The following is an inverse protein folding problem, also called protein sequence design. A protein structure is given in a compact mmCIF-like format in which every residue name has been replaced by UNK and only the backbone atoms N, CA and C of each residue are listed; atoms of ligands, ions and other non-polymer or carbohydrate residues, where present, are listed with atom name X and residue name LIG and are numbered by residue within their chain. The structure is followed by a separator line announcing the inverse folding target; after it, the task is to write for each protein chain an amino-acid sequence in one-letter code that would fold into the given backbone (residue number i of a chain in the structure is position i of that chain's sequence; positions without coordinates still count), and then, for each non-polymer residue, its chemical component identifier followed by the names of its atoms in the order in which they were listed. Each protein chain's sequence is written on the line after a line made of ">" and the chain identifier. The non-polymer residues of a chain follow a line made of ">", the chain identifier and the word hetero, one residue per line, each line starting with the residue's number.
data_IF_453048518452
#
_entry.id   IF_453048518452
#
_cell.length_a   1.000
_cell.length_b   1.000
_cell.length_c   1.000
_cell.angle_alpha   90.00
_cell.angle_beta   90.00
_cell.angle_gamma   90.00
#
_symmetry.space_group_name_H-M   'P 1'
#
loop_
_entity.id
_entity.type
_entity.pdbx_description
1 polymer ?
#
# COMPACT_ATOMS: atom_id res chain seq x y z
N UNK A 1 -4.90 12.96 9.35
CA UNK A 1 -4.34 11.69 10.23
C UNK A 1 -4.15 12.70 11.78
N UNK A 2 -4.15 11.74 12.96
CA UNK A 2 -3.86 12.49 14.23
C UNK A 2 -2.26 12.79 14.04
N UNK A 3 -1.60 14.23 15.09
CA UNK A 3 -0.58 14.20 15.17
C UNK A 3 0.38 13.12 16.17
N UNK A 4 -0.33 12.85 16.93
CA UNK A 4 0.29 11.87 17.72
C UNK A 4 0.31 10.69 17.09
N UNK A 5 -0.17 10.50 16.26
CA UNK A 5 0.00 8.90 15.16
C UNK A 5 1.23 9.50 14.28
N UNK A 6 1.41 10.19 13.64
CA UNK A 6 1.94 10.79 12.55
C UNK A 6 3.56 10.78 13.21
N UNK A 7 3.50 12.06 14.68
CA UNK A 7 4.75 11.73 15.72
C UNK A 7 5.34 9.97 16.28
N UNK A 8 4.70 9.50 16.36
CA UNK A 8 4.75 7.85 16.98
C UNK A 8 5.05 7.35 15.90
N UNK A 9 4.62 7.19 14.37
CA UNK A 9 4.87 6.63 13.26
C UNK A 9 6.35 7.03 12.90
N UNK A 10 6.40 8.27 12.82
CA UNK A 10 7.65 8.88 12.30
C UNK A 10 9.05 8.63 13.78
N UNK A 11 8.70 8.70 14.90
CA UNK A 11 9.79 8.45 16.41
C UNK A 11 9.91 7.05 15.42
N UNK A 12 9.29 5.85 15.36
CA UNK A 12 9.71 4.58 14.57
C UNK A 12 10.55 4.19 14.01
N UNK A 13 10.32 4.80 12.71
CA UNK A 13 10.89 4.75 11.53
C UNK A 13 12.60 6.07 11.93
N UNK A 14 12.56 7.13 12.61
CA UNK A 14 13.68 7.48 13.30
C UNK A 14 14.60 6.61 14.20
N UNK A 15 14.45 5.75 14.57
CA UNK A 15 14.86 5.01 15.68
C UNK A 15 15.62 4.21 14.44
N UNK A 16 15.14 3.54 13.41
CA UNK A 16 15.80 2.72 11.86
C UNK A 16 16.27 3.35 11.02
N UNK A 17 15.64 4.78 11.17
CA UNK A 17 16.38 5.74 10.04
C UNK A 17 17.20 6.68 10.56
N UNK A 18 18.33 6.92 10.11
CA UNK A 18 18.83 8.16 11.21
C UNK A 18 18.14 9.90 11.10
N UNK A 19 17.90 9.87 10.18
CA UNK A 19 16.46 10.84 9.99
C UNK A 19 15.52 10.50 8.82
N UNK A 20 13.86 11.05 9.30
CA UNK A 20 13.36 10.96 7.69
C UNK A 20 13.14 12.10 7.18
N UNK A 21 13.76 11.94 5.92
CA UNK A 21 13.51 13.22 5.11
C UNK A 21 12.94 12.98 3.77
N UNK A 22 12.01 13.29 2.97
CA UNK A 22 11.25 13.07 2.19
C UNK A 22 11.87 13.08 0.27
N UNK A 23 12.76 14.18 0.59
CA UNK A 23 14.08 13.74 -0.17
C UNK A 23 15.10 12.98 -0.04
N UNK A 24 15.41 12.06 0.58
CA UNK A 24 16.49 11.40 0.75
C UNK A 24 16.27 10.14 0.12
N UNK A 25 17.24 9.09 -0.88
CA UNK A 25 17.00 7.68 -0.74
C UNK A 25 17.63 7.07 0.62
N UNK A 26 17.08 6.07 0.85
CA UNK A 26 16.94 5.02 1.96
C UNK A 26 17.44 3.65 1.46
N UNK A 27 18.12 2.58 1.66
CA UNK A 27 18.41 1.23 1.74
C UNK A 27 17.08 0.74 1.83
N UNK A 28 17.05 -0.26 0.55
CA UNK A 28 15.91 -0.90 0.64
C UNK A 28 15.35 -1.52 1.99
N UNK A 29 16.33 -2.40 2.55
CA UNK A 29 16.79 -3.03 3.40
C UNK A 29 16.30 -2.76 5.15
N UNK A 30 16.64 -1.36 4.93
CA UNK A 30 16.52 -0.49 6.12
C UNK A 30 15.07 -0.20 6.51
N UNK A 31 14.33 0.10 5.14
CA UNK A 31 13.27 0.63 5.49
C UNK A 31 12.18 -0.26 5.70
N UNK A 32 12.79 -1.82 5.21
CA UNK A 32 11.75 -3.03 5.04
C UNK A 32 11.81 -3.43 6.52
N UNK A 33 13.13 -3.60 7.30
CA UNK A 33 13.44 -3.71 8.35
C UNK A 33 12.49 -3.10 9.25
N UNK A 34 12.36 -1.43 9.29
CA UNK A 34 11.34 -0.40 10.01
C UNK A 34 10.08 -0.82 9.48
N UNK A 35 9.85 -1.22 8.14
CA UNK A 35 8.33 -1.65 8.62
C UNK A 35 7.96 -2.75 9.21
N UNK A 36 8.49 -3.76 9.11
CA UNK A 36 8.40 -4.80 9.96
C UNK A 36 8.41 -4.82 11.34
N UNK A 37 9.45 -4.38 11.80
CA UNK A 37 9.24 -3.85 13.23
C UNK A 37 8.27 -2.80 13.86
N UNK A 38 7.50 -1.84 12.69
CA UNK A 38 6.62 -0.92 12.67
C UNK A 38 5.06 -2.20 12.79
N UNK A 39 5.79 -3.17 11.78
CA UNK A 39 4.54 -4.23 12.10
C UNK A 39 4.15 -4.94 13.31
N UNK A 40 5.03 -5.37 13.66
CA UNK A 40 5.17 -6.07 14.90
C UNK A 40 4.50 -5.38 16.08
N UNK A 41 5.69 -4.51 16.35
CA UNK A 41 5.11 -3.65 17.37
C UNK A 41 3.46 -2.69 17.61
N UNK A 42 3.00 -2.40 16.17
CA UNK A 42 2.01 -1.67 16.34
C UNK A 42 0.49 -2.16 15.51
N UNK A 43 0.60 -3.53 15.31
CA UNK A 43 -0.50 -4.57 14.54
C UNK A 43 -1.15 -4.50 13.51
N UNK A 44 -1.86 -5.20 12.94
CA UNK A 44 -2.38 -5.25 11.59
C UNK A 44 -3.50 -3.86 11.21
N UNK A 45 -4.00 -3.60 12.65
CA UNK A 45 -4.58 -2.56 12.20
C UNK A 45 -4.18 -1.21 11.91
N UNK A 46 -3.01 -0.95 12.57
CA UNK A 46 -2.14 0.39 12.34
C UNK A 46 -1.42 0.24 11.22
N UNK A 47 -1.05 -0.89 10.52
CA UNK A 47 -0.74 -1.46 9.20
C UNK A 47 -1.56 -0.46 8.25
N UNK A 48 -2.88 -1.33 8.29
CA UNK A 48 -4.01 -1.15 7.43
C UNK A 48 -4.22 0.77 7.17
N UNK A 49 -3.82 1.13 8.68
CA UNK A 49 -4.34 3.02 8.29
C UNK A 49 -3.17 3.66 7.71
N UNK A 50 -2.02 2.79 7.74
CA UNK A 50 -0.74 3.53 7.20
C UNK A 50 -1.01 3.29 5.75
N UNK A 51 -1.48 2.07 5.25
CA UNK A 51 -1.47 1.92 3.73
C UNK A 51 -2.21 2.46 3.25
N UNK A 52 -3.44 2.79 4.01
CA UNK A 52 -4.52 3.75 3.45
C UNK A 52 -4.39 5.38 3.14
N UNK A 53 -3.45 6.01 4.23
CA UNK A 53 -2.52 7.46 4.03
C UNK A 53 -1.82 6.83 2.75
N UNK A 54 -1.33 6.28 2.75
CA UNK A 54 -0.43 5.76 1.76
C UNK A 54 -0.53 6.03 0.29
N UNK A 55 -2.13 5.40 0.14
CA UNK A 55 -2.64 5.41 -1.11
C UNK A 55 -3.28 6.96 -1.58
N UNK A 56 -3.24 7.65 -0.73
CA UNK A 56 -3.92 9.26 -0.95
C UNK A 56 -2.65 9.72 -1.51
N UNK A 57 -1.36 9.56 -1.26
CA UNK A 57 -0.80 10.44 -2.13
C UNK A 57 -0.11 9.84 -3.78
N UNK A 58 -0.80 8.56 -3.73
CA UNK A 58 -0.68 8.15 -5.06
C UNK A 58 -1.71 8.25 -6.34
N UNK A 59 -3.30 8.88 -5.32
CA UNK A 59 -4.18 8.98 -6.06
C UNK A 59 -4.16 10.81 -6.14
N UNK A 60 -3.18 11.34 -5.76
CA UNK A 60 -3.23 12.72 -5.95
C UNK A 60 -2.69 13.16 -7.29
N UNK A 61 -2.81 12.70 -8.42
CA UNK A 61 -2.45 12.96 -9.68
C UNK A 61 -3.76 12.74 -10.45
N UNK A 62 -4.11 14.17 -11.16
CA UNK A 62 -4.81 14.32 -11.76
C UNK A 62 -5.64 13.28 -12.85
N UNK A 63 -4.53 12.70 -13.37
CA UNK A 63 -4.30 11.58 -14.44
C UNK A 63 -5.17 10.50 -14.09
N UNK A 64 -5.61 10.33 -12.98
CA UNK A 64 -5.72 8.93 -12.58
C UNK A 64 -7.52 9.20 -12.65
N UNK A 65 -7.58 8.66 -13.89
CA UNK A 65 -9.41 7.97 -13.79
C UNK A 65 -10.05 6.64 -13.31
N UNK A 66 -9.81 6.88 -12.15
CA UNK A 66 -10.84 5.81 -11.94
C UNK A 66 -10.00 4.36 -11.46
N UNK A 67 -10.38 3.77 -11.06
CA UNK A 67 -9.59 2.24 -10.10
C UNK A 67 -8.47 1.99 -10.58
N UNK A 68 -9.28 1.78 -12.11
CA UNK A 68 -8.27 0.81 -12.99
C UNK A 68 -6.54 1.29 -13.12
N UNK A 69 -6.93 3.04 -13.56
CA UNK A 69 -5.42 3.65 -13.66
C UNK A 69 -5.38 3.74 -12.34
N UNK A 70 -6.12 3.74 -11.21
CA UNK A 70 -5.30 4.03 -10.08
C UNK A 70 -4.46 2.47 -9.53
N UNK A 71 -4.54 2.04 -9.38
CA UNK A 71 -3.81 0.37 -9.36
C UNK A 71 -2.86 0.00 -10.54
N UNK A 72 -2.82 1.16 -11.72
CA UNK A 72 -1.45 1.45 -12.62
C UNK A 72 -0.50 2.03 -11.96
N UNK A 73 -0.73 3.07 -12.10
CA UNK A 73 0.03 4.56 -10.60
C UNK A 73 0.37 3.94 -9.80
N UNK A 74 0.02 2.95 -8.98
CA UNK A 74 0.25 2.41 -7.77
C UNK A 74 1.14 1.65 -7.87
N UNK A 75 1.44 0.74 -8.98
CA UNK A 75 2.31 -0.24 -9.40
C UNK A 75 3.01 0.22 -9.86
N UNK A 76 3.40 1.45 -10.62
CA UNK A 76 4.47 2.40 -11.53
C UNK A 76 4.75 3.34 -10.38
N UNK A 77 4.57 3.87 -9.14
CA UNK A 77 4.63 4.88 -8.19
C UNK A 77 5.66 3.89 -7.37
N UNK A 78 5.55 2.70 -7.05
CA UNK A 78 6.13 1.60 -6.45
C UNK A 78 7.38 1.16 -6.91
N UNK A 79 7.21 0.97 -7.90
CA UNK A 79 8.77 0.60 -8.96
C UNK A 79 9.31 1.33 -8.72
N UNK A 80 8.94 2.98 -9.22
CA UNK A 80 9.79 3.88 -9.02
C UNK A 80 10.36 4.54 -7.84
N UNK A 81 9.75 3.97 -6.88
CA UNK A 81 9.97 4.30 -5.80
C UNK A 81 11.58 3.09 -4.94
N UNK A 82 11.44 2.20 -5.40
CA UNK A 82 12.60 1.34 -5.35
C UNK A 82 14.12 1.27 -6.39
N UNK A 83 15.33 1.41 -6.24
CA UNK A 83 16.02 1.15 -6.91
C UNK A 83 17.04 0.05 -6.24
N UNK A 84 16.62 -1.25 -6.96
CA UNK A 84 17.33 -2.54 -6.21
C UNK A 84 17.08 -3.91 -6.77
N UNK A 85 17.39 -4.93 -6.33
CA UNK A 85 16.45 -5.96 -6.85
C UNK A 85 14.84 -5.67 -5.97
N UNK A 86 13.54 -6.79 -6.39
CA UNK A 86 12.64 -6.05 -6.32
C UNK A 86 11.86 -6.23 -4.88
N UNK A 87 11.29 -5.23 -4.47
CA UNK A 87 10.69 -5.07 -3.32
C UNK A 87 9.50 -5.57 -3.37
N UNK A 88 8.96 -6.79 -3.81
CA UNK A 88 7.35 -6.83 -4.62
C UNK A 88 7.25 -6.37 -5.57
N UNK A 89 5.73 -6.86 -5.44
CA UNK A 89 5.22 -5.80 -6.46
C UNK A 89 3.52 -6.23 -6.15
N UNK A 90 2.50 -5.24 -6.87
CA UNK A 90 1.21 -5.65 -6.92
C UNK A 90 0.60 -6.07 -8.01
N UNK A 91 -0.29 -7.36 -7.81
CA UNK A 91 -1.08 -8.16 -8.30
C UNK A 91 -2.31 -7.62 -9.06
N UNK A 92 -2.97 -7.28 -10.14
CA UNK A 92 -4.43 -7.00 -10.35
C UNK A 92 -4.72 -7.31 -11.81
N UNK A 93 -6.08 -7.64 -11.41
CA UNK A 93 -6.53 -8.13 -12.91
C UNK A 93 -7.33 -7.06 -13.83
N UNK A 94 -7.76 -7.09 -14.80
CA UNK A 94 -8.82 -5.79 -15.06
C UNK A 94 -10.01 -5.28 -14.57
N UNK A 95 -10.17 -4.28 -14.01
CA UNK A 95 -11.52 -4.00 -13.39
C UNK A 95 -12.92 -4.63 -14.25
N UNK A 96 -13.76 -5.03 -13.63
CA UNK A 96 -14.71 -5.46 -14.46
C UNK A 96 -16.43 -5.24 -13.37
N UNK A 97 -17.16 -3.76 -14.03
CA UNK A 97 -18.05 -2.92 -13.83
C UNK A 97 -17.56 -2.64 -11.97
N UNK A 98 -17.75 -2.88 -10.86
CA UNK A 98 -17.79 -2.34 -9.41
C UNK A 98 -16.73 -3.58 -8.61
N UNK A 99 -16.15 -4.41 -9.41
CA UNK A 99 -15.00 -5.47 -8.86
C UNK A 99 -13.57 -5.74 -9.64
N UNK A 100 -12.74 -5.51 -8.67
CA UNK A 100 -11.17 -6.09 -9.14
C UNK A 100 -10.54 -7.32 -8.31
N UNK A 101 -9.64 -7.81 -8.71
CA UNK A 101 -8.94 -8.89 -8.04
C UNK A 101 -7.33 -8.17 -7.73
N UNK A 102 -6.95 -7.99 -6.83
CA UNK A 102 -5.74 -7.64 -6.40
C UNK A 102 -5.05 -8.80 -5.52
N UNK A 103 -3.78 -8.67 -5.35
CA UNK A 103 -2.51 -9.13 -4.68
C UNK A 103 -1.20 -8.27 -4.82
N UNK A 104 -0.45 -9.22 -3.73
CA UNK A 104 0.59 -8.78 -3.65
C UNK A 104 2.00 -9.88 -3.69
N UNK A 105 2.73 -9.89 -4.03
CA UNK A 105 4.08 -10.85 -4.28
C UNK A 105 4.61 -11.29 -3.30
N UNK A 106 4.62 -12.49 -3.22
CA UNK A 106 5.97 -13.74 -2.15
C UNK A 106 7.19 -12.24 -1.63
N UNK A 107 7.38 -11.78 -2.15
CA UNK A 107 8.36 -10.59 -1.87
C UNK A 107 8.03 -8.65 -1.25
N UNK A 108 6.80 -8.92 -1.50
CA UNK A 108 6.31 -7.79 -1.09
C UNK A 108 6.49 -7.26 0.37
N UNK A 109 7.32 -6.73 0.58
CA UNK A 109 8.12 -6.88 2.07
C UNK A 109 6.86 -6.02 3.17
N UNK A 110 6.09 -5.42 2.90
CA UNK A 110 5.17 -4.22 4.01
C UNK A 110 4.11 -5.05 4.27
N UNK A 111 3.76 -6.29 4.07
CA UNK A 111 2.59 -6.96 4.78
C UNK A 111 1.25 -6.91 4.20
N UNK A 112 0.50 -7.83 4.23
CA UNK A 112 -1.01 -8.04 3.94
C UNK A 112 -1.86 -6.99 4.13
N UNK A 113 -1.58 -6.29 5.70
CA UNK A 113 -2.87 -5.59 6.07
C UNK A 113 -2.38 -4.27 5.65
N UNK A 114 -1.07 -3.74 5.34
CA UNK A 114 -0.93 -2.55 4.60
C UNK A 114 -1.35 -2.73 3.14
N UNK A 115 -1.27 -3.48 2.91
CA UNK A 115 -1.63 -3.96 1.23
C UNK A 115 -3.35 -3.44 0.87
N UNK A 116 -3.83 -4.07 2.07
CA UNK A 116 -5.58 -4.49 2.15
C UNK A 116 -5.90 -2.96 2.42
N UNK A 117 -5.13 -1.96 3.42
CA UNK A 117 -5.75 -0.92 3.27
C UNK A 117 -5.02 0.48 2.29
N UNK A 118 -4.00 -0.15 1.45
CA UNK A 118 -4.03 0.86 0.12
C UNK A 118 -4.99 0.52 -0.85
N UNK A 119 -5.34 -0.83 -1.08
CA UNK A 119 -6.16 -1.25 -1.96
C UNK A 119 -7.46 -0.80 -1.57
N UNK A 120 -8.12 -0.57 -0.42
CA UNK A 120 -9.41 0.20 -0.28
C UNK A 120 -10.32 1.52 -0.03
N UNK A 121 -8.94 2.28 0.36
CA UNK A 121 -9.22 3.68 0.02
C UNK A 121 -8.08 4.15 -1.34
N UNK A 122 -7.57 3.40 -2.24
CA UNK A 122 -7.58 3.60 -3.92
C UNK A 122 -8.63 3.04 -4.37
N UNK A 123 -9.60 2.46 -3.87
CA UNK A 123 -11.44 2.92 -4.42
C UNK A 123 -12.32 3.69 -3.57
N UNK A 124 -11.83 4.09 -2.32
CA UNK A 124 -12.16 5.09 -1.87
C UNK A 124 -12.30 6.21 -2.48
N UNK A 125 -11.00 6.89 -3.21
CA UNK A 125 -10.69 7.82 -3.54
C UNK A 125 -11.06 8.31 -5.31
N UNK A 126 -10.72 6.89 -5.56
CA UNK A 126 -10.88 6.70 -7.23
C UNK A 126 -12.01 6.13 -8.08
N UNK A 127 -12.80 5.55 -6.93
CA UNK A 127 -14.09 4.88 -7.15
C UNK A 127 -15.30 6.07 -7.65
N UNK A 128 -16.57 5.78 -7.88
CA UNK A 128 -17.46 6.20 -8.32
C UNK A 128 -17.79 7.17 -6.77
N UNK A 129 -18.09 8.43 -6.95
CA UNK A 129 -18.75 8.95 -5.13
C UNK A 129 -19.73 8.03 -4.63
N UNK A 130 -20.74 7.36 -4.86
CA UNK A 130 -21.45 6.35 -4.40
C UNK A 130 -20.60 5.21 -3.45
N UNK A 131 -19.06 4.93 -4.03
CA UNK A 131 -18.60 3.42 -3.63
C UNK A 131 -18.38 3.19 -2.14
N UNK A 132 -18.90 2.04 -1.35
CA UNK A 132 -18.33 1.45 -0.33
C UNK A 132 -17.36 0.61 -0.78
N UNK A 133 -15.96 0.95 -0.79
CA UNK A 133 -14.74 -0.76 -0.87
C UNK A 133 -15.21 -1.39 0.37
N UNK A 134 -15.12 -3.00 -0.09
CA UNK A 134 -14.92 -4.39 0.37
C UNK A 134 -13.60 -4.79 -0.20
N UNK A 135 -12.64 -5.17 1.12
CA UNK A 135 -12.10 -6.21 0.64
C UNK A 135 -12.40 -7.60 0.91
N UNK A 136 -12.45 -8.51 0.43
CA UNK A 136 -13.06 -9.60 0.77
C UNK A 136 -11.21 -11.01 -0.04
N UNK A 137 -10.94 -11.44 1.03
CA UNK A 137 -9.86 -12.51 0.78
C UNK A 137 -10.22 -12.92 -0.22
N UNK A 138 -9.13 -13.29 -1.35
CA UNK A 138 -9.38 -14.66 -1.98
C UNK A 138 -8.22 -15.49 -2.06
N UNK A 139 -8.07 -16.45 -2.91
CA UNK A 139 -6.73 -16.85 -2.78
C UNK A 139 -5.72 -16.69 -3.69
N UNK A 140 -4.27 -17.11 -2.91
CA UNK A 140 -3.56 -16.47 -3.70
C UNK A 140 -3.13 -16.99 -5.15
N UNK A 141 -2.70 -16.24 -6.31
CA UNK A 141 -1.57 -17.00 -7.17
C UNK A 141 -0.71 -17.43 -6.35
N UNK A 142 0.27 -18.58 -7.44
CA UNK A 142 1.40 -19.09 -6.90
C UNK A 142 2.64 -18.12 -6.42
N UNK A 143 2.35 -17.06 -7.44
CA UNK A 143 3.27 -15.83 -7.17
C UNK A 143 3.03 -15.10 -5.80
N UNK A 144 1.97 -14.80 -4.85
CA UNK A 144 1.37 -14.45 -4.56
C UNK A 144 1.57 -14.62 -3.14
N UNK A 145 1.91 -13.76 -1.79
CA UNK A 145 1.55 -13.65 -0.61
C UNK A 145 0.42 -13.71 -0.38
N UNK A 146 -0.63 -13.10 -1.11
CA UNK A 146 -1.86 -12.93 -0.16
C UNK A 146 -2.70 -11.59 -1.04
N UNK A 147 -3.73 -12.30 -1.48
CA UNK A 147 -4.84 -11.60 -2.45
C UNK A 147 -6.40 -11.21 -1.67
N UNK A 148 -7.00 -10.70 -2.63
CA UNK A 148 -7.92 -9.95 -2.40
C UNK A 148 -9.23 -9.74 -3.21
N UNK A 149 -10.81 -9.75 -3.57
CA UNK A 149 -11.44 -9.38 -4.42
C UNK A 149 -11.80 -8.51 -3.63
N UNK A 150 -11.74 -7.08 -4.23
CA UNK A 150 -12.37 -5.63 -4.39
C UNK A 150 -13.56 -5.52 -4.81
N UNK A 151 -14.52 -5.19 -3.78
CA UNK A 151 -15.53 -4.68 -4.72
C UNK A 151 -16.12 -3.41 -4.14
N UNK A 152 -16.70 -2.46 -5.03
CA UNK A 152 -17.86 -0.93 -4.49
C UNK A 152 -18.73 -0.70 -4.88
#
# INVERSE_FOLDING_TARGET
>A
MSVVFQRALRDRFERHLSAVNGHQWYPTADVVAAFQTVAEEAGPATMRKGGMECAKAVTDDEEVAGVGSALGSLRAAHAEAHRGPTAGDYTYDHPRERSVRVGITGDYPYGAAFAEGVFVQLVRECGPENAIPFAERATPRDEEAAAWRLRW
#
